data_IF_607851820943
#
_entry.id   IF_607851820943
#
_cell.length_a   1.000
_cell.length_b   1.000
_cell.length_c   1.000
_cell.angle_alpha   90.00
_cell.angle_beta   90.00
_cell.angle_gamma   90.00
#
_symmetry.space_group_name_H-M   'P 1'
#
loop_
_entity.id
_entity.type
_entity.pdbx_description
1 polymer ?
#
# COMPACT_ATOMS: atom_id res chain seq x y z
N UNK A 1 5.98 25.49 -35.95
CA UNK A 1 7.69 26.51 -36.70
C UNK A 1 7.60 27.84 -35.44
N UNK A 2 8.71 27.32 -34.93
CA UNK A 2 9.78 28.26 -34.25
C UNK A 2 11.04 28.05 -34.16
N UNK A 3 11.90 27.74 -34.38
CA UNK A 3 13.02 26.89 -34.16
C UNK A 3 13.82 28.71 -33.66
N UNK A 4 14.69 28.46 -32.62
CA UNK A 4 15.63 29.53 -31.97
C UNK A 4 16.91 28.87 -31.69
N UNK A 5 17.71 29.38 -32.24
CA UNK A 5 19.10 28.94 -32.17
C UNK A 5 19.85 28.56 -31.35
N UNK A 6 20.96 28.19 -30.57
CA UNK A 6 21.53 27.89 -29.56
C UNK A 6 22.81 28.70 -29.98
N UNK A 7 23.60 29.52 -29.01
CA UNK A 7 25.10 30.27 -29.55
C UNK A 7 25.82 29.67 -28.21
N UNK A 8 27.38 29.27 -28.72
CA UNK A 8 27.49 29.06 -27.74
C UNK A 8 28.34 30.43 -26.76
N UNK A 9 29.14 30.49 -25.48
CA UNK A 9 30.05 31.16 -25.03
C UNK A 9 30.99 30.30 -24.52
N UNK A 10 32.07 30.12 -25.23
CA UNK A 10 33.56 30.10 -24.53
C UNK A 10 34.20 30.86 -24.39
N UNK A 11 34.62 30.74 -22.75
CA UNK A 11 36.14 31.83 -22.30
C UNK A 11 36.49 31.30 -20.97
N UNK A 12 37.62 30.16 -21.27
CA UNK A 12 38.65 30.57 -21.41
C UNK A 12 39.35 30.33 -19.72
N UNK A 13 40.02 29.39 -19.15
CA UNK A 13 40.85 29.33 -17.95
C UNK A 13 41.73 30.26 -16.81
N UNK A 14 41.97 29.55 -15.67
CA UNK A 14 43.03 29.77 -15.30
C UNK A 14 42.96 29.19 -13.66
N UNK A 15 44.43 28.15 -13.51
CA UNK A 15 44.31 27.92 -12.13
C UNK A 15 45.12 28.36 -11.65
N UNK A 16 45.28 28.50 -10.20
CA UNK A 16 45.89 28.83 -9.19
C UNK A 16 45.49 28.16 -7.51
N UNK A 17 46.12 27.59 -7.09
CA UNK A 17 46.58 27.18 -6.21
C UNK A 17 46.31 27.80 -4.27
N UNK A 18 45.65 27.37 -3.29
CA UNK A 18 45.58 27.89 -2.04
C UNK A 18 44.63 27.33 -1.03
N UNK A 19 45.17 27.27 0.25
CA UNK A 19 44.56 26.25 1.00
C UNK A 19 44.25 27.73 2.15
N UNK A 20 42.39 27.57 2.11
CA UNK A 20 42.19 28.47 3.86
C UNK A 20 40.95 27.56 3.94
N UNK A 21 41.04 26.73 5.40
CA UNK A 21 39.89 26.43 5.72
C UNK A 21 38.99 26.99 6.88
N UNK A 22 37.46 26.63 6.69
CA UNK A 22 36.80 27.08 7.60
C UNK A 22 35.74 25.73 7.91
N UNK A 23 35.73 25.34 8.55
CA UNK A 23 35.09 23.97 9.44
C UNK A 23 33.92 24.81 10.03
N UNK A 24 32.51 25.07 9.65
CA UNK A 24 31.53 25.35 10.54
C UNK A 24 31.01 23.85 10.89
N UNK A 25 30.63 24.25 12.25
CA UNK A 25 30.40 23.04 13.06
C UNK A 25 28.87 23.23 13.50
N UNK A 26 27.84 22.35 12.72
CA UNK A 26 26.63 21.90 12.72
C UNK A 26 25.58 22.95 13.19
N UNK A 27 24.60 22.20 11.95
CA UNK A 27 22.93 22.50 11.63
C UNK A 27 22.72 21.05 11.73
N UNK A 28 22.71 20.49 13.35
CA UNK A 28 21.54 19.68 13.23
C UNK A 28 20.02 19.74 13.50
N UNK A 29 19.47 19.36 12.54
CA UNK A 29 17.90 19.47 12.63
C UNK A 29 16.45 19.99 11.71
N UNK A 30 16.54 19.43 10.87
CA UNK A 30 15.38 18.88 10.46
C UNK A 30 14.94 17.81 9.68
N UNK A 31 14.30 16.79 9.76
CA UNK A 31 13.69 15.49 9.06
C UNK A 31 13.40 16.87 7.83
N UNK A 32 13.90 16.65 6.42
CA UNK A 32 13.23 16.86 5.11
C UNK A 32 12.36 15.56 5.13
N UNK A 33 10.73 16.05 5.30
CA UNK A 33 9.79 15.61 4.77
C UNK A 33 9.77 14.51 4.80
N UNK A 34 9.52 13.29 5.45
CA UNK A 34 9.27 11.96 5.53
C UNK A 34 8.11 11.81 5.25
N UNK A 35 7.39 11.49 4.02
CA UNK A 35 6.30 11.13 2.84
C UNK A 35 6.52 9.96 3.50
N UNK A 36 5.11 9.35 4.19
CA UNK A 36 5.03 7.94 4.28
C UNK A 36 5.62 7.20 3.21
N UNK A 37 6.27 6.02 3.22
CA UNK A 37 6.53 5.29 2.15
C UNK A 37 4.77 4.25 2.23
N UNK A 38 4.41 4.27 0.94
CA UNK A 38 3.16 3.94 -0.02
C UNK A 38 2.72 2.27 1.50
N UNK A 39 3.74 1.63 1.70
CA UNK A 39 3.08 0.64 2.30
C UNK A 39 3.08 1.25 3.76
N UNK A 40 3.66 2.34 4.31
CA UNK A 40 3.04 2.61 5.81
C UNK A 40 1.34 3.29 5.62
N UNK A 41 1.31 3.96 4.88
CA UNK A 41 -0.21 4.54 4.62
C UNK A 41 -1.27 3.41 4.12
N UNK A 42 -0.72 2.11 4.26
CA UNK A 42 -1.99 1.11 3.93
C UNK A 42 -1.91 0.20 4.80
N UNK A 43 -3.17 -0.88 5.31
CA UNK A 43 -3.24 -2.04 6.11
C UNK A 43 -2.26 -2.93 5.11
N UNK A 44 -1.54 -4.16 5.80
CA UNK A 44 -0.84 -5.86 5.45
C UNK A 44 -2.03 -6.15 5.14
N UNK A 45 -1.92 -6.90 4.14
CA UNK A 45 -2.93 -8.54 4.12
C UNK A 45 -2.00 -9.56 4.81
N UNK A 46 -1.85 -10.43 5.54
CA UNK A 46 -1.20 -11.09 6.34
C UNK A 46 -1.42 -12.67 5.72
N UNK A 47 -2.47 -12.81 5.85
CA UNK A 47 -3.14 -14.42 5.28
C UNK A 47 -4.52 -14.37 4.77
N UNK A 48 -5.01 -14.94 3.85
CA UNK A 48 -5.87 -15.49 3.25
C UNK A 48 -6.27 -16.65 3.26
N UNK A 49 -7.63 -17.29 3.80
CA UNK A 49 -8.21 -18.41 4.12
C UNK A 49 -9.09 -18.54 3.65
N UNK A 50 -9.69 -19.58 2.50
CA UNK A 50 -11.02 -19.90 1.98
C UNK A 50 -11.31 -20.95 2.01
N UNK A 51 -12.73 -20.55 2.39
CA UNK A 51 -13.45 -22.70 3.35
C UNK A 51 -14.66 -22.30 2.33
N UNK A 52 -14.91 -23.65 1.78
CA UNK A 52 -16.07 -23.81 0.95
C UNK A 52 -17.65 -23.80 2.20
N UNK A 53 -18.64 -23.15 1.17
CA UNK A 53 -19.55 -22.70 2.31
C UNK A 53 -20.91 -23.10 1.41
N UNK A 54 -20.98 -23.55 -0.17
CA UNK A 54 -21.53 -24.17 -0.65
C UNK A 54 -21.36 -23.77 -1.88
N UNK A 55 -22.46 -24.02 -3.07
CA UNK A 55 -21.93 -24.10 -4.20
C UNK A 55 -21.05 -22.80 -5.18
N UNK A 56 -20.11 -22.58 -5.07
CA UNK A 56 -19.51 -21.40 -5.70
C UNK A 56 -19.70 -20.77 -4.70
N UNK A 57 -19.92 -20.46 -3.43
CA UNK A 57 -19.43 -19.56 -2.19
C UNK A 57 -18.09 -20.24 -1.06
N UNK A 58 -17.88 -18.64 -0.75
CA UNK A 58 -16.71 -19.26 0.41
C UNK A 58 -16.72 -18.36 1.70
N UNK A 59 -16.56 -19.00 2.42
CA UNK A 59 -15.79 -17.95 3.66
C UNK A 59 -14.69 -17.74 3.21
N UNK A 60 -13.90 -16.58 3.22
CA UNK A 60 -12.84 -15.62 3.12
C UNK A 60 -12.31 -15.02 4.49
N UNK A 61 -11.94 -15.56 5.15
CA UNK A 61 -10.64 -14.89 6.47
C UNK A 61 -9.54 -14.38 6.09
N UNK A 62 -9.61 -12.95 6.28
CA UNK A 62 -8.04 -12.31 6.56
C UNK A 62 -7.83 -11.66 7.25
N UNK A 63 -6.80 -12.43 7.61
CA UNK A 63 -5.92 -11.48 8.51
C UNK A 63 -4.80 -9.81 8.00
N UNK A 64 -5.53 -8.82 9.20
CA UNK A 64 -4.41 -7.91 8.43
C UNK A 64 -3.99 -7.37 9.38
N UNK A 65 -3.13 -6.78 9.18
CA UNK A 65 -2.29 -5.47 10.19
C UNK A 65 -2.34 -4.30 9.30
N UNK A 66 -2.74 -3.46 10.59
CA UNK A 66 -2.59 -1.99 9.89
C UNK A 66 -1.46 -1.13 10.55
N UNK A 67 -0.88 -0.48 10.31
CA UNK A 67 0.12 0.51 10.82
C UNK A 67 -0.51 1.77 11.64
N UNK A 68 -1.65 2.08 11.27
CA UNK A 68 -3.22 2.86 12.55
C UNK A 68 -4.01 1.89 12.68
N UNK A 69 -4.05 2.00 13.74
CA UNK A 69 -5.39 1.65 15.05
C UNK A 69 -5.83 2.05 15.73
N UNK A 70 -6.54 3.39 16.11
CA UNK A 70 -7.20 4.88 16.39
C UNK A 70 -8.40 4.68 15.71
N UNK A 71 -9.39 5.29 16.72
CA UNK A 71 -10.59 5.37 16.08
C UNK A 71 -10.24 6.57 14.49
N UNK A 72 -9.89 7.13 14.98
CA UNK A 72 -9.56 8.72 13.71
C UNK A 72 -8.81 7.90 12.63
N UNK A 73 -8.07 6.39 12.73
CA UNK A 73 -7.80 6.21 11.80
C UNK A 73 -7.13 4.65 11.85
N UNK A 74 -7.60 3.73 10.95
CA UNK A 74 -7.67 2.56 11.12
C UNK A 74 -7.57 1.63 9.86
N UNK A 75 -7.65 0.14 9.84
CA UNK A 75 -7.87 -0.25 7.89
C UNK A 75 -9.79 -0.57 8.56
N UNK A 76 -10.38 0.18 7.51
CA UNK A 76 -12.09 0.06 7.57
C UNK A 76 -12.52 -1.25 6.89
N UNK A 77 -11.80 -1.64 5.71
CA UNK A 77 -12.25 -2.88 5.29
C UNK A 77 -10.61 -3.45 4.59
N UNK A 78 -11.72 -4.20 3.79
CA UNK A 78 -10.88 -5.30 2.54
C UNK A 78 -11.54 -5.50 0.70
N UNK A 79 -11.03 -5.66 -0.01
CA UNK A 79 -11.87 -5.92 -1.09
C UNK A 79 -11.36 -7.63 -1.57
N UNK A 80 -12.08 -8.47 -2.52
CA UNK A 80 -11.78 -9.13 -2.96
C UNK A 80 -11.98 -9.41 -4.30
N UNK A 81 -10.82 -9.79 -4.99
CA UNK A 81 -11.00 -9.55 -6.98
C UNK A 81 -10.55 -10.96 -7.30
N UNK A 82 -11.05 -11.00 -8.63
CA UNK A 82 -10.62 -11.96 -8.83
C UNK A 82 -8.99 -11.44 -10.06
N UNK A 83 -8.84 -12.41 -10.85
CA UNK A 83 -7.29 -12.25 -11.55
C UNK A 83 -7.17 -11.06 -13.09
N UNK A 84 -8.86 -10.71 -13.53
CA UNK A 84 -8.79 -9.80 -14.08
C UNK A 84 -9.05 -8.07 -12.88
N UNK A 85 -9.39 -8.13 -11.82
CA UNK A 85 -9.34 -6.89 -11.13
C UNK A 85 -10.37 -6.90 -10.66
N UNK A 86 -11.43 -7.37 -11.22
CA UNK A 86 -13.00 -7.28 -10.91
C UNK A 86 -13.58 -7.50 -9.32
N UNK A 87 -14.11 -6.52 -8.99
CA UNK A 87 -14.37 -7.15 -7.20
C UNK A 87 -15.50 -7.63 -6.92
N UNK A 88 -15.19 -8.97 -6.76
CA UNK A 88 -16.39 -10.07 -5.82
C UNK A 88 -17.12 -9.71 -5.16
N UNK A 89 -16.39 -8.91 -4.14
CA UNK A 89 -16.79 -8.38 -2.86
C UNK A 89 -16.24 -7.52 -1.80
N UNK A 90 -16.45 -6.82 -0.98
CA UNK A 90 -15.97 -5.96 -0.05
C UNK A 90 -16.64 -5.93 1.20
N UNK A 91 -15.63 -6.22 2.26
CA UNK A 91 -16.09 -6.16 4.17
C UNK A 91 -15.29 -4.85 4.27
N UNK A 92 -16.50 -4.55 4.89
CA UNK A 92 -16.34 -3.20 6.21
C UNK A 92 -16.12 -3.37 7.14
N UNK A 93 -15.24 -2.76 7.48
CA UNK A 93 -14.44 -2.78 9.26
C UNK A 93 -15.25 -1.76 9.90
N UNK A 94 -16.24 -1.23 11.11
CA UNK A 94 -16.46 -0.39 11.75
C UNK A 94 -15.75 0.31 13.18
N UNK A 95 -14.83 -0.10 13.37
CA UNK A 95 -13.83 0.12 14.39
C UNK A 95 -12.51 -0.81 14.25
N UNK A 96 -11.93 0.56 15.11
CA UNK A 96 -10.23 -0.13 15.53
C UNK A 96 -10.27 -1.28 16.07
N UNK A 97 -8.94 -1.82 15.68
CA UNK A 97 -8.08 -3.22 16.61
C UNK A 97 -7.51 -2.95 16.90
N UNK A 98 -7.44 -1.73 17.76
CA UNK A 98 -5.26 -1.42 18.78
C UNK A 98 -5.10 -2.59 19.01
N UNK A 99 -6.20 -3.17 20.11
CA UNK A 99 -5.31 -4.14 20.80
C UNK A 99 -5.12 -5.60 20.43
N UNK A 100 -5.65 -5.68 19.02
CA UNK A 100 -5.89 -6.92 18.52
C UNK A 100 -4.77 -6.94 16.84
N UNK A 101 -3.77 -6.29 16.77
CA UNK A 101 -3.09 -6.15 15.56
C UNK A 101 -2.17 -7.23 15.73
N UNK A 102 -1.99 -8.52 14.11
CA UNK A 102 -3.22 -8.32 13.20
C UNK A 102 -4.20 -9.30 13.95
N UNK A 103 -5.20 -8.77 13.34
CA UNK A 103 -6.27 -9.46 13.35
C UNK A 103 -7.00 -9.88 12.40
N UNK A 104 -8.26 -11.17 12.56
CA UNK A 104 -8.56 -11.72 11.29
C UNK A 104 -10.04 -11.12 11.66
N UNK A 105 -10.50 -11.25 10.11
CA UNK A 105 -12.15 -11.22 10.13
C UNK A 105 -12.46 -12.25 8.87
N UNK A 106 -13.88 -12.49 9.35
CA UNK A 106 -14.42 -13.13 7.51
C UNK A 106 -15.75 -12.87 7.26
N UNK A 107 -15.25 -12.94 6.27
CA UNK A 107 -16.47 -12.49 4.47
C UNK A 107 -17.06 -13.64 4.61
N UNK A 108 -18.26 -13.69 5.15
CA UNK A 108 -19.03 -14.84 4.75
C UNK A 108 -19.74 -15.43 3.46
N UNK A 109 -19.92 -16.55 2.62
CA UNK A 109 -20.74 -16.85 1.38
C UNK A 109 -20.44 -15.92 0.46
N UNK A 110 -19.53 -15.27 0.01
CA UNK A 110 -18.47 -14.78 -0.96
C UNK A 110 -18.63 -15.55 -2.05
N UNK A 111 -19.77 -15.30 -3.77
CA UNK A 111 -19.59 -16.01 -4.40
C UNK A 111 -18.44 -15.37 -5.42
N UNK A 112 -18.12 -16.79 -5.55
CA UNK A 112 -16.94 -16.79 -6.45
C UNK A 112 -16.95 -17.74 -8.03
N UNK A 113 -17.09 -17.41 -9.24
CA UNK A 113 -17.09 -17.67 -10.25
C UNK A 113 -16.12 -18.87 -10.53
N UNK A 114 -16.85 -19.90 -11.04
CA UNK A 114 -16.35 -20.98 -11.65
C UNK A 114 -14.83 -21.04 -12.41
N UNK A 115 -15.25 -19.92 -13.12
CA UNK A 115 -14.06 -19.40 -13.83
C UNK A 115 -12.94 -18.66 -13.42
N UNK A 116 -13.10 -18.53 -11.81
CA UNK A 116 -11.88 -17.95 -11.19
C UNK A 116 -10.72 -18.89 -10.42
N UNK A 117 -9.90 -19.17 -11.15
CA UNK A 117 -8.68 -19.54 -10.14
C UNK A 117 -8.06 -19.09 -9.51
N UNK A 118 -8.07 -18.12 -9.10
CA UNK A 118 -7.36 -17.27 -7.93
C UNK A 118 -8.20 -16.08 -7.65
N UNK A 119 -8.02 -15.71 -6.22
CA UNK A 119 -8.36 -14.27 -5.67
C UNK A 119 -7.14 -13.46 -5.24
N UNK A 120 -7.83 -12.19 -5.28
CA UNK A 120 -6.70 -11.15 -4.77
C UNK A 120 -7.11 -10.52 -3.35
N UNK A 121 -6.46 -10.30 -2.74
CA UNK A 121 -7.45 -9.27 -1.30
C UNK A 121 -6.15 -8.07 -1.55
N UNK A 122 -7.05 -7.04 -1.12
CA UNK A 122 -6.58 -5.50 -0.92
C UNK A 122 -7.26 -5.15 0.54
N UNK A 123 -6.78 -4.78 1.29
CA UNK A 123 -7.01 -3.90 2.53
C UNK A 123 -7.31 -2.40 1.86
N UNK A 124 -8.05 -1.60 2.77
CA UNK A 124 -8.44 -1.03 2.69
C UNK A 124 -8.31 0.29 4.41
N UNK A 125 -7.48 1.49 4.29
CA UNK A 125 -7.09 2.60 5.02
C UNK A 125 -8.72 3.69 4.92
N UNK A 126 -9.15 3.75 6.18
CA UNK A 126 -9.94 4.55 6.29
C UNK A 126 -10.19 6.11 5.85
N UNK A 127 -8.74 6.89 5.65
CA UNK A 127 -7.98 7.98 4.69
C UNK A 127 -7.79 7.33 3.52
N UNK A 128 -7.09 6.75 3.28
CA UNK A 128 -6.59 6.61 2.07
C UNK A 128 -7.38 5.85 1.18
N UNK A 129 -8.32 4.98 1.55
CA UNK A 129 -9.21 4.25 0.56
C UNK A 129 -8.27 3.05 0.54
N UNK A 130 -8.30 2.35 -0.38
CA UNK A 130 -7.77 1.03 -1.33
C UNK A 130 -6.22 1.45 -1.77
N UNK A 131 -5.65 0.57 -1.47
CA UNK A 131 -4.03 0.57 -1.74
C UNK A 131 -2.83 -0.31 -0.97
N UNK A 132 -1.85 0.08 -1.12
CA UNK A 132 -0.16 -0.98 -0.52
C UNK A 132 -0.27 -2.36 -1.12
N UNK A 133 -0.21 -2.73 -0.30
CA UNK A 133 0.36 -4.56 -1.13
C UNK A 133 -0.55 -5.39 -1.05
N UNK A 134 -1.20 -6.09 -2.05
CA UNK A 134 -2.17 -7.01 -2.17
C UNK A 134 -1.32 -8.89 -1.37
N UNK A 135 -2.29 -9.35 -1.60
CA UNK A 135 -2.02 -10.94 -1.35
C UNK A 135 -2.98 -11.72 -2.05
N UNK A 136 -2.49 -12.76 -2.95
CA UNK A 136 -3.10 -13.45 -3.41
C UNK A 136 -3.53 -14.91 -3.28
N UNK A 137 -4.38 -15.73 -3.26
CA UNK A 137 -4.46 -17.37 -3.65
C UNK A 137 -4.76 -17.71 -4.37
N UNK A 138 -4.66 -19.51 -4.72
CA UNK A 138 -5.60 -20.07 -5.47
C UNK A 138 -6.90 -20.29 -4.49
N UNK A 139 -8.01 -20.63 -5.35
CA UNK A 139 -9.24 -20.89 -5.27
C UNK A 139 -9.59 -22.48 -4.89
N UNK A 140 -10.21 -23.10 -3.67
CA UNK A 140 -10.14 -24.59 -3.24
C UNK A 140 -11.04 -25.45 -4.38
N UNK A 141 -10.54 -26.67 -5.14
CA UNK A 141 -11.13 -27.24 -5.80
C UNK A 141 -12.72 -27.68 -4.56
#
# INVERSE_FOLDING_TARGET
MRRRLAVPVACLALALTGCGGEQTPGVNGAPEDASPSQGQAYPEVRSIELTPAGQGTYDVAVTISSPYDSPERYADGWRVMDQDGEVLGVHELTHDHADEQPFTRTQYALEIPADVDEVTVEGRDLRNGFGGGTRTVDVPD
#
